data_IF_611769709596
#
_entry.id   IF_611769709596
#
_cell.length_a   1.000
_cell.length_b   1.000
_cell.length_c   1.000
_cell.angle_alpha   90.00
_cell.angle_beta   90.00
_cell.angle_gamma   90.00
#
_symmetry.space_group_name_H-M   'P 1'
#
loop_
_entity.id
_entity.type
_entity.pdbx_description
1 polymer ?
#
# COMPACT_ATOMS: atom_id res chain seq x y z
N UNK A 1 7.56 4.73 -4.69
CA UNK A 1 7.36 3.43 -5.56
C UNK A 1 6.80 2.23 -3.90
N UNK A 2 5.99 1.63 -4.53
CA UNK A 2 5.52 0.34 -3.15
C UNK A 2 5.09 -1.04 -4.38
N UNK A 3 4.82 -2.00 -3.51
CA UNK A 3 4.39 -2.77 -4.28
C UNK A 3 3.16 -3.35 -4.59
N UNK A 4 2.44 -3.31 -5.81
CA UNK A 4 1.05 -3.10 -6.33
C UNK A 4 0.56 -1.50 -6.20
N UNK A 5 1.48 -0.73 -6.07
CA UNK A 5 0.53 0.55 -6.01
C UNK A 5 -0.04 0.75 -6.72
N UNK A 6 -0.26 0.77 -8.43
CA UNK A 6 -1.18 0.91 -9.06
C UNK A 6 -2.23 -0.24 -9.20
N UNK A 7 -2.18 -1.46 -8.57
CA UNK A 7 -3.30 -2.88 -8.54
C UNK A 7 -4.10 -3.02 -7.67
N UNK A 8 -4.14 -2.13 -6.77
CA UNK A 8 -4.70 -2.35 -5.10
C UNK A 8 -6.15 -2.30 -5.34
N UNK A 9 -7.22 -2.82 -5.14
CA UNK A 9 -8.68 -2.83 -5.67
C UNK A 9 -8.95 -2.19 -3.96
N UNK A 10 -10.46 -1.35 -5.08
CA UNK A 10 -10.74 -0.24 -4.65
C UNK A 10 -12.33 -1.10 -3.47
N UNK A 11 -12.01 -0.67 -2.12
CA UNK A 11 -12.87 -1.40 -1.46
C UNK A 11 -14.33 -1.12 -1.62
N UNK A 12 -14.71 0.33 -2.14
CA UNK A 12 -15.90 0.93 -2.53
C UNK A 12 -16.33 0.81 -3.72
N UNK A 13 -15.42 0.12 -4.77
CA UNK A 13 -15.87 -0.38 -6.31
C UNK A 13 -14.83 -1.33 -7.00
N UNK A 14 -15.10 -2.73 -6.82
CA UNK A 14 -14.62 -3.61 -6.93
C UNK A 14 -13.86 -3.26 -8.32
N UNK A 15 -14.70 -2.60 -9.30
CA UNK A 15 -14.08 -2.79 -10.49
C UNK A 15 -13.32 -1.72 -10.88
N UNK A 16 -12.39 -0.66 -10.12
CA UNK A 16 -11.73 0.00 -10.16
C UNK A 16 -10.71 -0.18 -8.80
N UNK A 17 -9.26 0.36 -9.50
CA UNK A 17 -8.05 0.33 -8.47
C UNK A 17 -8.03 1.38 -8.18
N UNK A 18 -6.95 1.66 -7.18
CA UNK A 18 -6.65 2.97 -6.24
C UNK A 18 -5.62 2.87 -6.55
N UNK A 19 -5.52 4.63 -7.23
CA UNK A 19 -4.34 4.41 -8.21
C UNK A 19 -3.33 5.33 -7.29
N UNK A 20 -3.78 5.86 -6.04
CA UNK A 20 -2.48 6.61 -5.23
C UNK A 20 -3.02 5.97 -3.71
N UNK A 21 -2.57 4.67 -3.34
CA UNK A 21 -2.72 4.21 -1.94
C UNK A 21 -2.72 5.07 -0.77
N UNK A 22 -1.81 6.30 -1.03
CA UNK A 22 -1.38 6.90 0.01
C UNK A 22 -2.39 7.85 0.03
N UNK A 23 -3.67 7.94 -0.49
CA UNK A 23 -4.27 8.82 -0.20
C UNK A 23 -5.80 8.65 0.14
N UNK A 24 -6.44 9.36 0.73
CA UNK A 24 -8.44 9.19 0.92
C UNK A 24 -9.20 9.16 -0.21
N UNK A 25 -8.79 10.04 -1.11
CA UNK A 25 -9.80 9.83 -2.29
C UNK A 25 -9.07 8.97 -3.28
N UNK A 26 -9.61 8.01 -3.81
CA UNK A 26 -8.92 6.94 -4.82
C UNK A 26 -8.71 7.57 -6.00
N UNK A 27 -9.28 8.83 -6.56
CA UNK A 27 -9.13 9.12 -7.79
C UNK A 27 -8.17 10.57 -7.70
N UNK A 28 -7.31 10.70 -6.11
CA UNK A 28 -6.35 11.45 -6.47
C UNK A 28 -6.72 12.79 -5.80
N UNK A 29 -5.62 13.89 -5.12
CA UNK A 29 -5.83 14.61 -4.40
C UNK A 29 -6.62 14.65 -3.06
N UNK A 30 -6.62 15.48 -1.98
CA UNK A 30 -7.02 15.28 -0.82
C UNK A 30 -6.25 14.77 0.20
N UNK A 31 -6.73 14.95 1.64
CA UNK A 31 -5.69 14.08 2.67
C UNK A 31 -5.03 13.02 2.35
N UNK A 32 -4.16 12.60 3.28
CA UNK A 32 -3.01 11.59 3.24
C UNK A 32 -3.90 10.46 4.19
N UNK A 33 -3.94 8.81 3.61
CA UNK A 33 -4.95 8.22 4.73
C UNK A 33 -3.64 7.44 5.78
N UNK A 34 -3.46 6.71 6.87
CA UNK A 34 -2.71 6.98 7.88
C UNK A 34 -1.31 6.13 6.93
N UNK A 35 -1.60 5.29 6.02
CA UNK A 35 0.20 4.85 5.33
C UNK A 35 0.33 5.98 4.48
N UNK A 36 -0.03 6.71 3.49
CA UNK A 36 0.24 8.05 2.89
C UNK A 36 1.15 8.86 4.02
N UNK A 37 0.63 8.90 5.46
CA UNK A 37 1.20 9.70 6.48
C UNK A 37 2.85 8.63 6.86
N UNK A 38 2.62 7.65 6.74
CA UNK A 38 3.76 6.41 7.51
C UNK A 38 4.74 6.93 6.08
N UNK A 39 4.20 6.50 4.75
CA UNK A 39 5.19 6.18 3.45
C UNK A 39 6.10 7.68 3.50
N UNK A 40 5.08 8.85 3.71
CA UNK A 40 5.96 10.10 4.04
C UNK A 40 7.21 10.17 4.71
N UNK A 41 6.72 10.17 5.77
CA UNK A 41 7.32 9.72 7.21
C UNK A 41 8.86 9.01 7.46
N UNK A 42 8.43 7.85 5.85
CA UNK A 42 10.21 6.95 5.06
C UNK A 42 10.35 7.43 4.30
N UNK A 43 10.49 8.97 3.76
CA UNK A 43 11.00 9.51 3.27
C UNK A 43 10.38 9.36 1.41
N UNK A 44 9.03 8.57 1.53
CA UNK A 44 8.66 7.76 0.35
C UNK A 44 9.48 6.70 -0.35
N UNK A 45 9.99 6.00 0.75
CA UNK A 45 10.48 4.96 0.48
C UNK A 45 9.66 3.76 1.05
N UNK A 46 10.05 2.49 0.45
CA UNK A 46 9.42 1.02 1.04
C UNK A 46 10.59 0.44 1.99
N UNK A 47 10.58 0.54 3.12
CA UNK A 47 11.21 0.05 3.80
C UNK A 47 10.67 -1.20 4.83
N UNK A 48 11.76 -1.59 5.18
CA UNK A 48 11.29 -2.68 6.01
C UNK A 48 10.46 -2.70 7.44
N UNK A 49 11.00 -1.51 7.56
CA UNK A 49 9.35 -0.65 9.25
C UNK A 49 8.29 -0.06 8.39
N UNK A 50 8.30 0.18 7.45
CA UNK A 50 6.90 0.29 6.95
C UNK A 50 6.17 -0.44 6.57
N UNK A 51 7.01 -1.59 5.38
CA UNK A 51 6.15 -3.00 5.05
C UNK A 51 5.93 -3.66 6.31
N UNK A 52 6.30 -3.82 7.26
CA UNK A 52 5.89 -4.28 9.00
C UNK A 52 4.87 -3.76 9.28
N UNK A 53 4.71 -2.41 9.69
CA UNK A 53 3.38 -1.74 9.89
C UNK A 53 2.45 -1.98 9.38
N UNK A 54 1.35 -1.88 10.86
CA UNK A 54 -0.26 -1.69 10.00
C UNK A 54 -0.91 -0.36 10.23
N UNK A 55 -0.89 0.01 9.22
CA UNK A 55 -0.99 1.81 9.00
C UNK A 55 -2.63 1.93 9.12
N UNK A 56 -3.18 1.30 8.49
CA UNK A 56 -4.64 1.95 8.68
C UNK A 56 -5.39 1.02 10.13
N UNK A 57 -4.43 -0.10 10.93
CA UNK A 57 -5.49 -0.94 11.95
C UNK A 57 -6.27 -1.69 11.77
N UNK A 58 -5.95 -2.52 10.49
CA UNK A 58 -6.91 -3.61 10.26
C UNK A 58 -6.43 -4.88 10.99
N UNK A 59 -5.52 -4.47 11.44
CA UNK A 59 -4.96 -6.52 11.88
C UNK A 59 -4.16 -6.65 10.71
N UNK A 60 -3.68 -6.38 9.77
CA UNK A 60 -2.87 -6.89 8.53
C UNK A 60 -1.32 -5.94 8.15
N UNK A 61 -0.41 -6.46 8.15
CA UNK A 61 0.80 -5.09 7.71
C UNK A 61 0.78 -4.73 6.19
N UNK A 62 1.39 -3.74 5.75
CA UNK A 62 0.90 -2.77 4.64
C UNK A 62 2.05 -3.69 3.56
N UNK A 63 3.08 -4.77 3.70
CA UNK A 63 3.65 -5.86 3.51
C UNK A 63 2.60 -6.91 3.02
N UNK A 64 1.64 -7.50 4.10
CA UNK A 64 0.59 -8.38 3.50
C UNK A 64 -0.51 -7.91 2.80
N UNK A 65 -1.14 -6.58 2.28
CA UNK A 65 -1.81 -5.87 1.87
C UNK A 65 -1.29 -5.64 0.84
N UNK A 66 -0.19 -5.58 0.65
CA UNK A 66 0.25 -4.50 -0.79
C UNK A 66 1.52 -5.61 -1.73
N UNK A 67 1.20 -7.17 -1.25
CA UNK A 67 1.51 -8.19 -1.86
C UNK A 67 3.33 -8.30 -1.58
N UNK A 68 3.84 -8.09 -0.36
CA UNK A 68 5.42 -8.20 -0.02
C UNK A 68 5.64 -8.27 1.57
N UNK A 69 4.72 -9.48 1.73
CA UNK A 69 4.86 -10.86 2.82
C UNK A 69 5.68 -10.62 4.09
N UNK A 70 6.95 -10.29 3.02
CA UNK A 70 8.53 -10.85 3.44
C UNK A 70 8.68 -9.57 3.92
N UNK A 71 8.49 -8.90 3.23
CA UNK A 71 9.42 -7.27 3.27
C UNK A 71 10.49 -7.40 2.87
N UNK A 72 11.05 -8.10 1.27
CA UNK A 72 11.65 -8.15 0.79
C UNK A 72 11.92 -7.13 -0.70
N UNK A 73 10.72 -6.86 -0.94
CA UNK A 73 10.37 -6.05 -2.45
C UNK A 73 11.38 -5.15 -2.19
N UNK A 74 11.67 -4.79 -3.49
CA UNK A 74 12.59 -3.61 -3.87
C UNK A 74 12.06 -2.75 -4.93
N UNK A 75 12.61 -1.26 -4.81
CA UNK A 75 12.01 -1.07 -6.16
C UNK A 75 12.40 -0.82 -7.68
N UNK A 76 11.49 -2.14 -8.69
CA UNK A 76 11.52 -2.46 -9.56
C UNK A 76 11.60 -3.81 -9.87
N UNK A 77 11.26 -4.28 -8.73
CA UNK A 77 10.87 -5.55 -8.14
C UNK A 77 9.19 -5.93 -8.63
N UNK A 78 8.98 -7.47 -8.69
CA UNK A 78 8.05 -7.85 -9.07
C UNK A 78 7.46 -8.31 -7.52
N UNK A 79 6.36 -7.36 -7.23
CA UNK A 79 5.46 -8.20 -5.96
C UNK A 79 5.49 -9.65 -5.59
N UNK A 80 5.47 -10.24 -4.66
CA UNK A 80 5.49 -11.69 -5.04
C UNK A 80 4.55 -12.07 -4.64
N UNK A 81 2.95 -11.62 -4.22
CA UNK A 81 1.40 -11.69 -4.49
C UNK A 81 0.77 -10.30 -4.98
N UNK A 82 -0.46 -11.14 -5.96
CA UNK A 82 -1.48 -10.06 -6.59
C UNK A 82 -2.30 -11.01 -6.45
N UNK A 83 -2.91 -10.76 -5.42
CA UNK A 83 -4.05 -11.52 -5.03
C UNK A 83 -4.43 -11.96 -3.57
N UNK A 84 -5.36 -11.48 -2.94
CA UNK A 84 -5.59 -11.61 -1.38
C UNK A 84 -4.83 -9.99 -1.10
N UNK A 85 -4.83 -9.52 -2.00
CA UNK A 85 -4.26 -7.37 -1.85
C UNK A 85 -5.35 -6.87 -1.09
N UNK A 86 -4.88 -5.65 -0.13
CA UNK A 86 -5.76 -5.20 0.58
C UNK A 86 -5.33 -3.40 0.23
N UNK A 87 -6.04 -2.48 0.92
CA UNK A 87 -6.19 -1.25 1.15
C UNK A 87 -5.13 -0.66 2.50
N UNK A 88 -4.17 -0.49 2.60
CA UNK A 88 -3.81 -0.25 3.93
C UNK A 88 -3.73 1.34 4.44
#
# INVERSE_FOLDING_TARGET
MIPNGNAVPNPCNENQTWLNVGLQNPQGGGDKNPFGIDFESADEEWTEELCKKDSDGDGMTNGQELGDMNCVWKRGDSPSQNTGISHP
#
